data_IF_386306396114
#
_entry.id   IF_386306396114
#
_cell.length_a   1.000
_cell.length_b   1.000
_cell.length_c   1.000
_cell.angle_alpha   90.00
_cell.angle_beta   90.00
_cell.angle_gamma   90.00
#
_symmetry.space_group_name_H-M   'P 1'
#
loop_
_entity.id
_entity.type
_entity.pdbx_description
1 polymer ?
#
# COMPACT_ATOMS: atom_id res chain seq x y z
N UNK A 1 -12.59 -6.79 -12.00
CA UNK A 1 -11.70 -5.33 -11.75
C UNK A 1 -10.36 -6.26 -12.36
N UNK A 2 -9.51 -4.88 -12.68
CA UNK A 2 -8.44 -5.05 -12.79
C UNK A 2 -7.09 -4.30 -11.84
N UNK A 3 -6.51 -3.98 -11.58
CA UNK A 3 -5.34 -3.11 -10.25
C UNK A 3 -4.11 -3.91 -10.99
N UNK A 4 -3.73 -2.60 -11.43
CA UNK A 4 -1.98 -2.33 -11.46
C UNK A 4 -0.83 -2.14 -10.39
N UNK A 5 -0.14 -2.95 -9.60
CA UNK A 5 0.38 -2.37 -8.81
C UNK A 5 2.06 -2.23 -9.63
N UNK A 6 2.71 -1.09 -8.85
CA UNK A 6 3.52 -0.06 -9.83
C UNK A 6 5.05 0.21 -8.79
N UNK A 7 6.24 -0.34 -9.53
CA UNK A 7 7.41 -0.15 -8.65
C UNK A 7 8.05 0.84 -9.61
N UNK A 8 9.77 1.73 -8.95
CA UNK A 8 10.01 2.08 -9.64
C UNK A 8 11.92 1.72 -9.03
N UNK A 9 12.79 2.16 -9.71
CA UNK A 9 13.94 1.95 -9.59
C UNK A 9 14.46 2.47 -8.74
N UNK A 10 15.47 2.58 -7.31
CA UNK A 10 15.79 2.93 -6.65
C UNK A 10 16.79 4.49 -7.19
N UNK A 11 16.55 5.60 -6.86
CA UNK A 11 17.77 6.73 -7.66
C UNK A 11 16.96 7.47 -8.19
N UNK A 12 16.06 7.02 -8.71
CA UNK A 12 15.33 8.27 -9.43
C UNK A 12 14.95 9.54 -9.19
N UNK A 13 15.73 10.64 -9.83
CA UNK A 13 15.31 11.49 -9.17
C UNK A 13 13.41 12.55 -9.34
N UNK A 14 13.71 12.84 -8.06
CA UNK A 14 11.96 13.33 -7.80
C UNK A 14 11.09 14.20 -9.41
N UNK A 15 12.05 14.71 -10.47
CA UNK A 15 11.52 15.07 -11.35
C UNK A 15 11.29 13.74 -12.50
N UNK A 16 12.04 12.95 -12.31
CA UNK A 16 11.83 11.65 -13.12
C UNK A 16 10.67 10.79 -12.52
N UNK A 17 10.84 10.55 -11.49
CA UNK A 17 9.97 10.07 -10.81
C UNK A 17 8.07 10.61 -11.03
N UNK A 18 7.98 11.93 -10.89
CA UNK A 18 6.93 12.37 -11.30
C UNK A 18 6.43 12.54 -12.80
N UNK A 19 7.39 12.43 -13.63
CA UNK A 19 7.13 12.80 -14.68
C UNK A 19 6.50 11.26 -15.24
N UNK A 20 7.60 10.04 -14.79
CA UNK A 20 7.23 8.46 -15.10
C UNK A 20 5.42 8.41 -14.15
N UNK A 21 5.33 8.67 -13.22
CA UNK A 21 4.15 8.81 -12.57
C UNK A 21 2.92 9.38 -13.02
N UNK A 22 3.06 10.25 -13.90
CA UNK A 22 1.84 11.08 -14.07
C UNK A 22 1.65 10.60 -15.88
N UNK A 23 2.73 9.69 -16.55
CA UNK A 23 2.73 8.82 -17.57
C UNK A 23 1.81 8.02 -17.45
N UNK A 24 2.08 6.90 -15.94
CA UNK A 24 1.55 5.74 -15.46
C UNK A 24 0.10 5.62 -15.67
N UNK A 25 0.33 6.92 -14.94
CA UNK A 25 -1.75 7.21 -14.52
C UNK A 25 -2.49 7.64 -15.45
N UNK A 26 -2.12 8.24 -16.76
CA UNK A 26 -2.53 8.86 -17.99
C UNK A 26 -2.67 7.45 -19.13
N UNK A 27 -1.99 6.58 -18.69
CA UNK A 27 -2.10 5.39 -19.98
C UNK A 27 -2.05 3.96 -19.60
N UNK A 28 -2.78 4.10 -18.04
CA UNK A 28 -3.71 3.11 -17.09
C UNK A 28 -4.91 2.77 -17.85
N UNK A 29 -4.71 1.11 -17.87
CA UNK A 29 -6.41 0.66 -18.35
C UNK A 29 -6.65 0.18 -17.31
N UNK A 30 -6.18 -0.40 -15.97
CA UNK A 30 -7.06 -0.63 -14.63
C UNK A 30 -7.55 -0.05 -14.38
N UNK A 31 -8.73 -0.44 -13.39
CA UNK A 31 -9.97 0.09 -12.82
C UNK A 31 -9.18 0.65 -11.20
N UNK A 32 -8.25 -0.15 -11.15
CA UNK A 32 -7.37 0.73 -9.77
C UNK A 32 -5.65 0.54 -9.85
N UNK A 33 -4.84 1.31 -9.82
CA UNK A 33 -3.28 1.71 -9.73
C UNK A 33 -3.16 2.31 -8.58
N UNK A 34 -2.09 1.01 -7.61
CA UNK A 34 -1.46 1.25 -6.24
C UNK A 34 0.22 1.50 -6.96
N UNK A 35 1.07 2.60 -6.53
CA UNK A 35 1.92 3.01 -6.44
C UNK A 35 3.44 2.13 -5.34
N UNK A 36 4.57 1.92 -4.99
CA UNK A 36 4.82 2.22 -4.30
C UNK A 36 4.83 3.32 -3.53
N UNK A 37 5.23 3.15 -2.17
CA UNK A 37 5.89 4.55 -1.17
C UNK A 37 6.57 5.20 -1.71
N UNK A 38 6.71 6.80 -1.49
CA UNK A 38 7.38 7.62 -1.70
C UNK A 38 7.23 8.00 -3.30
N UNK A 39 5.66 7.83 -3.92
CA UNK A 39 5.72 8.01 -5.21
C UNK A 39 6.08 9.59 -5.29
N UNK A 40 5.51 10.40 -5.01
CA UNK A 40 6.12 12.17 -4.89
C UNK A 40 6.67 12.29 -4.07
N UNK A 41 7.63 13.38 -4.54
CA UNK A 41 8.61 13.57 -3.18
C UNK A 41 8.14 14.84 -2.49
N UNK A 42 7.71 15.91 -3.26
CA UNK A 42 7.18 17.19 -2.68
C UNK A 42 6.18 17.72 -2.60
N UNK A 43 5.45 18.37 -2.42
CA UNK A 43 4.02 19.00 -1.59
C UNK A 43 3.59 19.95 -3.43
N UNK A 44 4.07 20.95 -3.50
CA UNK A 44 4.38 21.33 -5.04
C UNK A 44 4.26 20.41 -6.35
N UNK A 45 4.69 19.26 -6.39
CA UNK A 45 4.44 17.69 -7.42
C UNK A 45 2.70 17.36 -7.19
N UNK A 46 2.34 17.87 -6.45
CA UNK A 46 0.81 17.52 -6.43
C UNK A 46 -0.29 18.67 -6.57
N UNK A 47 0.36 19.86 -6.88
CA UNK A 47 -0.49 20.97 -7.43
C UNK A 47 -0.54 20.36 -9.28
N UNK A 48 0.96 20.17 -9.52
CA UNK A 48 1.48 20.16 -10.82
C UNK A 48 0.57 18.96 -11.38
N UNK A 49 0.51 18.06 -10.17
CA UNK A 49 0.06 16.90 -11.15
C UNK A 49 -1.49 17.21 -11.43
N UNK A 50 -2.14 17.68 -9.95
CA UNK A 50 -4.02 18.05 -10.83
C UNK A 50 -3.93 19.02 -11.86
N UNK A 51 -2.78 19.27 -12.43
CA UNK A 51 -3.28 19.91 -13.97
C UNK A 51 -2.53 19.01 -14.78
N UNK A 52 -2.32 17.93 -14.65
CA UNK A 52 -1.44 17.21 -15.78
C UNK A 52 -2.34 15.73 -15.71
N UNK A 53 -2.94 15.33 -14.67
CA UNK A 53 -3.89 14.59 -15.13
C UNK A 53 -4.94 14.40 -15.38
N UNK A 54 -5.39 13.32 -16.79
CA UNK A 54 -6.29 13.32 -18.18
C UNK A 54 -7.27 11.93 -17.89
N UNK A 55 -6.46 11.12 -17.21
CA UNK A 55 -7.38 9.75 -17.35
C UNK A 55 -8.47 9.87 -15.76
N UNK A 56 -9.39 9.77 -15.91
CA UNK A 56 -10.42 9.82 -15.19
C UNK A 56 -11.40 8.41 -14.82
N UNK A 57 -10.91 7.12 -15.50
CA UNK A 57 -10.92 6.09 -15.29
C UNK A 57 -10.69 5.16 -13.91
N UNK A 58 -9.61 5.29 -14.00
CA UNK A 58 -8.38 4.48 -13.40
C UNK A 58 -8.54 5.45 -11.87
N UNK A 59 -9.01 4.84 -10.55
CA UNK A 59 -8.12 5.15 -9.29
C UNK A 59 -7.34 5.42 -9.17
N UNK A 60 -6.48 6.25 -8.21
CA UNK A 60 -4.84 5.88 -7.91
C UNK A 60 -4.83 5.81 -6.24
N UNK A 61 -4.07 5.11 -5.96
CA UNK A 61 -3.66 5.33 -4.46
C UNK A 61 -2.09 5.20 -4.55
N UNK A 62 -1.31 6.47 -3.79
CA UNK A 62 0.09 7.48 -4.12
C UNK A 62 0.28 8.02 -2.66
N UNK A 63 1.92 7.78 -2.46
CA UNK A 63 2.44 8.32 -1.63
C UNK A 63 3.43 9.48 -1.57
N UNK A 64 3.36 10.95 -1.16
CA UNK A 64 3.88 11.72 -0.94
C UNK A 64 4.56 11.70 0.41
N UNK A 65 6.29 11.69 0.12
CA UNK A 65 7.15 12.10 1.27
C UNK A 65 7.00 12.97 1.64
N UNK A 66 7.33 13.90 1.76
CA UNK A 66 7.42 15.14 2.44
C UNK A 66 6.51 16.20 1.97
N UNK A 67 5.92 16.43 2.75
CA UNK A 67 5.08 18.09 2.98
C UNK A 67 5.63 19.35 3.45
N UNK A 68 6.89 19.29 3.41
CA UNK A 68 7.92 20.35 3.63
C UNK A 68 7.27 20.22 5.50
N UNK A 69 7.32 19.26 5.98
CA UNK A 69 7.54 19.47 7.59
C UNK A 69 7.47 18.03 8.22
N UNK A 70 8.49 18.67 9.50
CA UNK A 70 9.44 17.25 9.93
C UNK A 70 8.60 16.46 10.78
N UNK A 71 7.39 16.78 11.02
CA UNK A 71 6.26 15.98 11.80
C UNK A 71 5.19 14.93 11.23
N UNK A 72 5.58 15.80 9.79
CA UNK A 72 4.32 14.64 9.19
C UNK A 72 4.76 14.27 7.63
N UNK A 73 5.00 13.14 7.37
CA UNK A 73 5.38 12.77 6.52
C UNK A 73 4.86 11.48 5.53
N UNK A 74 4.83 11.20 4.75
CA UNK A 74 4.15 9.54 3.53
C UNK A 74 2.98 9.69 4.52
N UNK A 75 2.30 10.57 3.55
CA UNK A 75 0.55 11.12 3.19
C UNK A 75 0.32 10.22 2.46
N UNK A 76 -0.55 9.80 2.57
CA UNK A 76 -1.34 9.13 1.03
C UNK A 76 -2.61 10.09 0.80
N UNK A 77 -2.45 10.16 -0.98
CA UNK A 77 -3.63 10.52 -1.50
C UNK A 77 -4.10 9.60 -2.43
N UNK A 78 -5.37 10.12 -2.72
CA UNK A 78 -6.49 8.70 -4.05
C UNK A 78 -6.70 9.74 -5.11
N UNK A 79 -6.40 9.20 -6.19
CA UNK A 79 -6.99 10.17 -7.43
C UNK A 79 -8.38 9.25 -7.88
N UNK A 80 -8.85 10.14 -7.71
CA UNK A 80 -10.54 9.55 -8.17
C UNK A 80 -11.69 10.45 -9.10
N UNK A 81 -11.85 9.83 -10.32
CA UNK A 81 -12.59 10.83 -11.54
C UNK A 81 -11.88 12.13 -12.20
N UNK A 82 -10.24 11.51 -11.64
CA UNK A 82 -9.29 12.63 -12.40
C UNK A 82 -9.29 13.68 -11.19
N UNK A 83 -9.46 13.65 -9.99
CA UNK A 83 -9.29 14.64 -8.67
C UNK A 83 -8.82 14.17 -8.01
N UNK A 84 -7.22 14.32 -7.55
CA UNK A 84 -6.83 14.09 -6.24
C UNK A 84 -6.93 14.27 -5.17
N UNK A 85 -7.11 13.88 -4.00
CA UNK A 85 -7.70 13.49 -2.74
C UNK A 85 -6.66 13.27 -1.84
N UNK A 86 -6.40 14.50 -1.08
CA UNK A 86 -5.42 14.28 0.34
C UNK A 86 -6.76 13.24 1.44
N UNK A 87 -6.12 11.99 2.05
CA UNK A 87 -7.14 11.07 2.89
C UNK A 87 -6.55 11.85 4.47
N UNK A 88 -6.04 13.15 4.32
CA UNK A 88 -5.87 13.44 5.30
C UNK A 88 -5.37 12.39 6.57
N UNK A 89 -4.13 11.60 6.12
CA UNK A 89 -3.85 10.60 6.84
C UNK A 89 -2.20 10.53 6.61
N UNK A 90 -1.21 10.00 7.21
CA UNK A 90 0.01 9.62 6.84
C UNK A 90 0.64 8.28 7.59
N UNK A 91 1.44 7.67 7.47
CA UNK A 91 1.84 6.48 8.57
C UNK A 91 2.38 7.04 9.67
N UNK A 92 1.72 6.04 10.52
CA UNK A 92 1.60 5.79 11.48
C UNK A 92 2.82 5.56 12.70
N UNK A 93 3.33 4.39 12.25
CA UNK A 93 4.64 3.43 12.69
C UNK A 93 5.21 2.61 11.50
N UNK A 94 6.15 2.67 11.71
CA UNK A 94 6.60 1.27 10.91
C UNK A 94 7.20 0.10 11.98
N UNK A 95 7.74 -0.08 12.94
CA UNK A 95 8.33 -0.78 13.66
C UNK A 95 7.34 -1.77 14.60
N UNK A 96 7.73 -2.90 14.60
CA UNK A 96 7.29 -3.61 16.15
C UNK A 96 7.46 -2.94 17.51
N UNK A 97 8.45 -2.38 17.81
CA UNK A 97 8.70 -2.25 18.88
C UNK A 97 8.11 -0.51 19.27
N UNK A 98 7.36 0.22 18.62
CA UNK A 98 6.50 1.43 18.01
C UNK A 98 5.15 0.73 18.42
N UNK A 99 4.53 -0.04 18.38
CA UNK A 99 3.45 -0.71 18.70
C UNK A 99 3.28 -1.87 19.57
N UNK A 100 4.51 -2.04 20.00
CA UNK A 100 4.30 -3.01 21.33
C UNK A 100 3.65 -2.86 22.58
N UNK A 101 2.54 -3.03 22.96
CA UNK A 101 1.64 -2.57 24.06
C UNK A 101 1.29 -1.16 23.77
N UNK A 102 1.29 -0.70 22.52
CA UNK A 102 0.75 0.86 22.89
C UNK A 102 -0.49 0.85 22.08
N UNK A 103 -1.32 0.97 23.14
CA UNK A 103 -2.57 0.94 23.01
C UNK A 103 -3.09 1.96 22.34
N UNK A 104 -2.51 3.08 22.32
CA UNK A 104 -3.20 4.48 22.13
C UNK A 104 -2.88 4.52 20.47
N UNK A 105 -1.65 4.34 20.15
CA UNK A 105 -1.44 3.97 18.28
C UNK A 105 -1.85 2.89 17.49
N UNK A 106 -2.36 1.81 18.40
CA UNK A 106 -3.20 1.12 17.81
C UNK A 106 -4.96 1.90 17.56
N UNK A 107 -5.34 2.30 18.82
CA UNK A 107 -6.51 2.95 18.34
C UNK A 107 -6.58 4.07 17.66
N UNK A 108 -5.58 5.00 17.37
CA UNK A 108 -5.17 5.75 16.07
C UNK A 108 -5.59 5.40 14.96
N UNK A 109 -4.28 4.25 14.98
CA UNK A 109 -4.44 3.53 13.35
C UNK A 109 -5.86 2.47 13.21
N UNK A 110 -6.77 1.86 13.67
CA UNK A 110 -7.91 1.91 13.66
C UNK A 110 -8.74 2.78 13.71
N UNK A 111 -8.73 3.54 14.35
CA UNK A 111 -9.03 5.11 14.05
C UNK A 111 -8.80 5.54 12.23
N UNK A 112 -7.66 5.61 11.94
CA UNK A 112 -7.86 6.08 10.44
C UNK A 112 -8.03 4.82 9.47
N UNK A 113 -8.00 3.56 9.62
CA UNK A 113 -8.34 2.67 8.46
C UNK A 113 -9.70 2.54 8.94
N UNK A 114 -11.28 2.52 9.83
CA UNK A 114 -12.47 2.81 9.60
C UNK A 114 -12.60 4.37 8.90
N UNK A 115 -11.95 5.15 8.63
CA UNK A 115 -12.60 6.46 8.82
C UNK A 115 -12.01 6.68 7.98
N UNK A 116 -10.65 6.80 7.10
CA UNK A 116 -10.24 7.89 6.30
C UNK A 116 -9.27 7.05 5.22
N UNK A 117 -8.79 5.91 5.70
CA UNK A 117 -7.79 5.07 4.78
C UNK A 117 -8.87 3.68 3.64
N UNK A 118 -10.07 3.82 4.17
CA UNK A 118 -11.40 2.81 3.92
C UNK A 118 -11.96 3.45 2.28
N UNK A 119 -12.06 3.11 1.57
CA UNK A 119 -13.33 3.22 -0.32
C UNK A 119 -13.46 2.23 -0.58
N UNK A 120 -14.28 2.23 -1.62
CA UNK A 120 -14.95 1.33 -2.27
C UNK A 120 -14.66 1.63 -4.12
N UNK A 121 -14.58 0.98 -4.95
CA UNK A 121 -14.45 0.50 -6.34
C UNK A 121 -15.49 -0.81 -6.60
N UNK A 122 -16.64 -0.40 -7.69
CA UNK A 122 -16.84 -1.73 -8.00
C UNK A 122 -17.90 -2.25 -7.34
N UNK A 123 -18.57 -2.13 -5.82
CA UNK A 123 -18.80 -2.55 -4.59
C UNK A 123 -17.96 -3.27 -3.85
N UNK A 124 -16.35 -3.37 -4.32
CA UNK A 124 -15.25 -4.11 -2.89
C UNK A 124 -14.84 -2.93 -2.40
N UNK A 125 -14.70 -3.33 -1.17
CA UNK A 125 -14.16 -2.49 -0.36
C UNK A 125 -12.95 -2.82 -0.18
N UNK A 126 -12.01 -1.39 -0.19
CA UNK A 126 -10.44 -1.35 -0.43
C UNK A 126 -10.15 -0.52 1.19
N UNK A 127 -9.43 -1.22 2.33
CA UNK A 127 -8.13 -0.45 3.01
C UNK A 127 -6.57 -0.63 2.55
N UNK A 128 -6.06 0.86 3.11
CA UNK A 128 -4.41 0.83 3.05
C UNK A 128 -3.99 0.97 4.20
N UNK A 129 -3.15 -0.24 4.21
CA UNK A 129 -1.85 0.14 5.21
C UNK A 129 -0.74 0.54 4.54
N UNK A 130 0.13 1.32 5.43
CA UNK A 130 0.94 2.11 4.89
C UNK A 130 2.12 1.44 5.27
N UNK A 131 3.01 0.50 4.36
CA UNK A 131 4.38 -0.25 4.43
C UNK A 131 4.67 -0.50 5.84
N UNK A 132 5.06 -0.15 6.97
CA UNK A 132 5.29 -1.19 8.34
C UNK A 132 4.43 -1.34 8.89
N UNK A 133 2.81 -0.37 9.02
CA UNK A 133 1.76 -0.52 9.67
C UNK A 133 1.35 -1.79 9.64
N UNK A 134 1.78 -2.77 9.10
CA UNK A 134 1.19 -4.56 8.84
C UNK A 134 1.90 -5.24 10.58
N UNK A 135 3.05 -4.01 10.90
CA UNK A 135 3.18 -4.60 12.56
C UNK A 135 2.13 -4.27 13.23
N UNK A 136 1.28 -4.00 13.36
CA UNK A 136 -0.46 -4.44 13.99
C UNK A 136 -0.59 -5.66 14.19
N UNK A 137 -0.08 -6.52 13.36
CA UNK A 137 0.25 -7.99 13.21
C UNK A 137 1.25 -8.35 13.95
N UNK A 138 1.25 -9.68 14.79
CA UNK A 138 2.39 -10.32 14.91
C UNK A 138 2.67 -11.33 14.76
N UNK A 139 3.74 -12.44 14.72
CA UNK A 139 3.80 -13.93 14.23
C UNK A 139 4.43 -14.53 15.36
N UNK A 140 3.44 -15.18 15.70
CA UNK A 140 3.85 -16.49 16.90
C UNK A 140 4.53 -17.44 16.07
N UNK A 141 5.88 -17.22 16.31
CA UNK A 141 7.12 -18.21 15.96
C UNK A 141 6.95 -19.63 16.18
N UNK A 142 6.61 -19.71 17.76
CA UNK A 142 6.73 -20.93 18.24
C UNK A 142 5.57 -21.84 17.62
N UNK A 143 4.47 -21.18 16.70
CA UNK A 143 2.99 -21.51 16.46
C UNK A 143 3.04 -21.95 14.69
N UNK A 144 4.41 -21.81 14.19
CA UNK A 144 4.29 -21.71 12.33
C UNK A 144 4.11 -20.94 12.21
N UNK A 145 4.80 -19.39 12.67
CA UNK A 145 4.51 -17.88 12.11
C UNK A 145 3.27 -17.88 12.12
N UNK A 146 2.24 -18.52 12.95
CA UNK A 146 0.65 -17.68 12.92
C UNK A 146 0.59 -16.19 13.39
N UNK A 147 0.01 -15.81 12.53
CA UNK A 147 -0.35 -14.71 12.47
C UNK A 147 -1.93 -14.46 12.98
N UNK A 148 -1.59 -13.16 14.07
CA UNK A 148 -2.59 -12.58 14.38
C UNK A 148 -2.66 -10.83 15.12
N UNK A 149 -3.42 -10.29 15.48
CA UNK A 149 -3.71 -9.02 16.08
C UNK A 149 -2.61 -9.19 17.32
N UNK A 150 -2.18 -7.80 16.94
CA UNK A 150 -0.99 -7.56 18.03
C UNK A 150 -1.72 -7.53 19.87
N UNK A 151 -2.52 -6.98 19.63
CA UNK A 151 -3.76 -6.30 21.38
C UNK A 151 -4.24 -7.21 21.11
N UNK A 152 -4.21 -8.51 20.94
CA UNK A 152 -5.36 -9.86 20.66
C UNK A 152 -6.47 -9.36 22.51
N UNK A 153 -5.50 -9.18 23.69
CA UNK A 153 -6.41 -8.85 24.91
C UNK A 153 -6.62 -7.59 25.08
N UNK A 154 -6.97 -6.87 24.39
CA UNK A 154 -7.63 -5.70 24.17
C UNK A 154 -8.80 -6.09 23.38
N UNK A 155 -10.11 -6.21 24.18
CA UNK A 155 -11.67 -6.49 23.60
C UNK A 155 -11.95 -5.83 23.00
N UNK A 156 -11.55 -4.50 23.39
CA UNK A 156 -12.26 -3.60 22.29
C UNK A 156 -11.76 -3.60 21.11
N UNK A 157 -10.45 -3.17 21.21
CA UNK A 157 -9.06 -3.00 19.92
C UNK A 157 -9.56 -4.11 18.83
N UNK A 158 -9.13 -5.42 19.74
CA UNK A 158 -9.55 -6.35 19.02
C UNK A 158 -10.63 -6.70 18.09
N UNK A 159 -12.10 -6.18 18.39
CA UNK A 159 -13.31 -6.43 18.19
C UNK A 159 -13.61 -5.42 16.86
N UNK A 160 -12.55 -4.32 17.44
CA UNK A 160 -12.92 -3.38 15.93
C UNK A 160 -11.62 -3.75 15.32
N UNK A 161 -10.79 -4.41 15.28
CA UNK A 161 -9.63 -4.72 14.35
C UNK A 161 -10.91 -5.80 13.30
N UNK A 162 -10.75 -7.01 14.17
CA UNK A 162 -12.27 -7.90 13.54
C UNK A 162 -13.29 -7.21 12.55
N UNK A 163 -13.73 -6.71 13.03
CA UNK A 163 -14.63 -5.71 12.53
C UNK A 163 -14.18 -4.79 11.23
N UNK A 164 -13.00 -3.99 11.48
CA UNK A 164 -12.10 -3.64 9.81
C UNK A 164 -11.82 -4.40 8.84
N UNK A 165 -11.46 -5.90 9.39
CA UNK A 165 -11.45 -6.95 8.05
C UNK A 165 -12.21 -7.64 7.71
N UNK A 166 -13.73 -7.56 8.79
CA UNK A 166 -15.07 -8.33 7.71
C UNK A 166 -15.30 -7.79 6.86
N UNK A 167 -14.73 -6.26 6.96
CA UNK A 167 -15.66 -5.24 6.21
C UNK A 167 -14.62 -4.92 5.10
N UNK A 168 -13.48 -5.50 4.82
CA UNK A 168 -12.40 -5.39 3.91
C UNK A 168 -12.31 -6.51 2.65
N UNK A 169 -12.45 -6.25 1.62
CA UNK A 169 -12.24 -6.95 0.62
C UNK A 169 -11.46 -7.29 -0.16
N UNK A 170 -10.55 -6.39 0.32
CA UNK A 170 -8.95 -6.07 -0.78
C UNK A 170 -8.34 -5.04 -0.01
N UNK A 171 -6.71 -5.36 0.16
CA UNK A 171 -5.28 -5.07 1.07
C UNK A 171 -4.85 -4.25 0.37
N UNK A 172 -4.54 -3.21 0.38
CA UNK A 172 -3.21 -2.28 -0.37
C UNK A 172 -2.34 -1.70 0.32
N UNK A 173 -1.40 -2.30 -0.27
CA UNK A 173 0.28 -1.54 0.86
C UNK A 173 1.43 -1.32 0.16
N UNK A 174 1.25 0.25 0.10
CA UNK A 174 2.45 0.89 -0.69
C UNK A 174 3.24 0.60 0.37
N UNK A 175 4.26 -0.10 -0.29
CA UNK A 175 5.81 0.37 0.67
C UNK A 175 7.11 0.95 -0.03
N UNK A 176 8.05 1.73 0.89
CA UNK A 176 8.96 2.45 0.37
C UNK A 176 10.16 1.57 -0.44
N UNK A 177 10.57 0.50 0.40
CA UNK A 177 11.60 -0.55 0.12
C UNK A 177 11.03 -2.21 0.32
N UNK A 178 12.23 -2.97 0.14
CA UNK A 178 11.36 -4.27 0.27
C UNK A 178 11.58 -5.11 1.67
N UNK A 179 10.78 -5.01 2.73
CA UNK A 179 10.93 -5.20 3.96
C UNK A 179 11.68 -6.60 3.95
N UNK A 180 12.39 -6.58 5.09
CA UNK A 180 13.28 -7.92 5.89
C UNK A 180 12.22 -8.99 6.17
N UNK A 181 13.07 -10.24 6.53
CA UNK A 181 11.86 -11.75 7.39
C UNK A 181 10.92 -11.47 6.38
N UNK A 182 10.91 -11.84 4.80
CA UNK A 182 10.07 -12.11 3.71
C UNK A 182 9.62 -13.57 4.76
N UNK A 183 9.73 -14.49 4.75
CA UNK A 183 8.99 -15.48 5.96
C UNK A 183 7.70 -15.01 6.35
N UNK A 184 8.23 -14.10 7.35
CA UNK A 184 7.27 -13.72 8.44
C UNK A 184 6.26 -12.72 7.91
N UNK A 185 6.64 -11.71 7.10
CA UNK A 185 6.18 -11.16 6.22
C UNK A 185 4.58 -11.96 5.22
N UNK A 186 5.47 -12.70 4.59
CA UNK A 186 4.65 -13.69 3.74
C UNK A 186 3.31 -14.09 4.59
N UNK A 187 3.61 -14.90 5.72
CA UNK A 187 2.46 -15.25 6.31
C UNK A 187 1.23 -13.97 6.58
N UNK A 188 1.84 -12.77 7.29
CA UNK A 188 0.61 -11.47 6.99
C UNK A 188 -0.03 -11.09 5.80
N UNK A 189 0.61 -11.22 4.93
CA UNK A 189 0.08 -11.14 3.54
C UNK A 189 -0.74 -12.15 3.24
N UNK A 190 -0.81 -13.55 3.77
CA UNK A 190 -1.78 -14.38 3.91
C UNK A 190 -2.88 -14.22 4.02
N UNK A 191 -2.31 -14.22 5.60
CA UNK A 191 -3.58 -13.62 6.54
C UNK A 191 -4.61 -12.68 5.78
N UNK A 192 -3.98 -11.90 5.39
CA UNK A 192 -4.94 -10.17 5.19
C UNK A 192 -5.66 -10.58 3.96
N UNK A 193 -5.14 -11.86 3.21
CA UNK A 193 -5.97 -12.24 2.07
C UNK A 193 -6.61 -13.56 2.18
N UNK A 194 -6.54 -14.24 3.34
CA UNK A 194 -7.92 -15.27 3.82
C UNK A 194 -9.14 -14.42 3.74
N UNK A 195 -10.29 -15.78 3.50
CA UNK A 195 -11.52 -15.61 3.31
C UNK A 195 -12.08 -14.78 2.28
N UNK A 196 -11.20 -15.22 1.03
CA UNK A 196 -11.71 -14.65 -0.14
C UNK A 196 -11.74 -13.18 -0.18
N UNK A 197 -9.93 -12.52 0.05
CA UNK A 197 -9.80 -11.38 0.50
C UNK A 197 -8.50 -11.30 -0.78
N UNK A 198 -8.45 -9.70 -1.08
CA UNK A 198 -7.35 -9.91 -1.73
C UNK A 198 -6.00 -8.99 -0.89
N UNK A 199 -4.67 -9.54 -1.50
CA UNK A 199 -3.60 -8.09 -0.56
C UNK A 199 -2.52 -7.89 -1.72
N UNK A 200 -2.56 -6.28 -1.76
CA UNK A 200 -1.73 -6.07 -2.83
C UNK A 200 -0.80 -5.34 -1.95
N UNK A 201 1.02 -5.62 -2.39
CA UNK A 201 1.96 -5.01 -2.09
C UNK A 201 2.65 -4.45 -2.99
N UNK A 202 3.48 -3.10 -3.41
CA UNK A 202 4.00 -2.52 -3.87
C UNK A 202 5.83 -1.94 -3.44
N UNK A 203 7.12 -2.42 -3.77
CA UNK A 203 7.93 -1.33 -3.11
C UNK A 203 8.71 -0.88 -4.21
N UNK A 204 9.31 0.10 -4.20
CA UNK A 204 10.89 0.77 -5.22
C UNK A 204 11.52 -0.16 -4.92
N UNK A 205 12.99 -1.03 -5.30
CA UNK A 205 13.75 -1.61 -5.59
C UNK A 205 14.94 -0.64 -4.22
N UNK A 206 16.03 -1.81 -4.25
CA UNK A 206 16.83 -0.92 -2.77
C UNK A 206 17.96 -0.21 -3.50
N UNK A 207 18.92 1.04 -2.92
CA UNK A 207 19.53 1.37 -3.65
C UNK A 207 20.37 0.95 -4.14
N UNK A 208 21.27 -0.54 -3.69
CA UNK A 208 22.03 -1.08 -4.50
C UNK A 208 21.66 -2.45 -5.53
N UNK A 209 20.33 -2.28 -5.85
CA UNK A 209 19.85 -2.94 -6.33
C UNK A 209 18.89 -2.54 -8.08
N UNK A 210 19.18 -2.69 -9.24
CA UNK A 210 18.74 -2.30 -10.40
C UNK A 210 17.33 -3.06 -11.02
N UNK A 211 17.42 -4.18 -10.43
CA UNK A 211 16.76 -5.51 -10.47
C UNK A 211 15.06 -5.22 -10.33
N UNK A 212 14.47 -5.10 -11.47
CA UNK A 212 12.73 -4.65 -11.52
C UNK A 212 12.31 -6.05 -11.52
N UNK A 213 12.46 -7.15 -11.76
CA UNK A 213 11.79 -8.77 -11.87
C UNK A 213 12.14 -9.33 -10.35
N UNK A 214 12.90 -8.68 -9.48
CA UNK A 214 12.47 -9.41 -8.07
C UNK A 214 10.99 -9.43 -7.72
N UNK A 215 11.05 -10.55 -7.24
CA UNK A 215 9.63 -10.70 -6.51
C UNK A 215 9.66 -10.13 -4.97
N UNK A 216 10.47 -9.73 -4.63
CA UNK A 216 10.47 -9.21 -3.24
C UNK A 216 9.74 -7.36 -3.57
N UNK A 217 9.87 -7.01 -4.94
CA UNK A 217 9.18 -5.41 -4.97
C UNK A 217 7.47 -5.75 -4.99
N UNK A 218 7.05 -6.86 -5.52
CA UNK A 218 5.57 -6.79 -5.67
C UNK A 218 4.65 -8.28 -5.53
N UNK A 219 3.89 -7.72 -4.52
CA UNK A 219 3.38 -8.82 -4.58
C UNK A 219 1.45 -8.95 -4.23
N UNK A 220 0.94 -10.28 -4.89
CA UNK A 220 -0.89 -9.81 -5.31
C UNK A 220 -0.97 -11.47 -4.33
N UNK A 221 -2.07 -11.48 -3.61
CA UNK A 221 -2.14 -12.88 -2.96
C UNK A 221 -3.81 -12.70 -2.78
N UNK A 222 -4.60 -14.05 -3.17
CA UNK A 222 -6.04 -14.04 -3.02
C UNK A 222 -6.51 -15.38 -2.32
N UNK A 223 -6.94 -15.41 -1.30
CA UNK A 223 -6.98 -16.66 -0.35
C UNK A 223 -6.29 -17.43 0.40
N UNK A 224 -4.84 -16.31 1.11
CA UNK A 224 -3.80 -16.94 0.82
C UNK A 224 -2.84 -17.45 0.13
N UNK A 225 -3.13 -17.28 -1.36
CA UNK A 225 -2.08 -17.55 -2.25
C UNK A 225 -1.74 -16.49 -3.20
N UNK A 226 -0.49 -16.87 -3.63
CA UNK A 226 -0.50 -16.14 -4.43
C UNK A 226 -1.07 -16.02 -5.88
N UNK A 227 -1.58 -15.00 -6.21
CA UNK A 227 -1.99 -14.48 -7.59
C UNK A 227 -1.26 -14.19 -8.98
N UNK A 228 -1.95 -15.13 -9.86
CA UNK A 228 -1.39 -15.50 -11.42
C UNK A 228 -1.32 -13.78 -11.74
N UNK A 229 -0.29 -13.05 -12.41
CA UNK A 229 -0.11 -11.71 -13.09
C UNK A 229 -0.99 -12.03 -14.30
N UNK A 230 -1.91 -11.05 -14.87
CA UNK A 230 -2.58 -11.29 -15.95
C UNK A 230 -1.66 -10.13 -17.13
N UNK A 231 -1.04 -9.73 -16.77
CA UNK A 231 -0.01 -9.23 -18.02
C UNK A 231 1.49 -8.07 -16.81
N UNK A 232 2.33 -7.92 -17.48
CA UNK A 232 3.35 -7.01 -16.53
C UNK A 232 3.89 -6.21 -17.99
N UNK A 233 4.62 -4.86 -17.01
CA UNK A 233 4.85 -4.34 -18.40
C UNK A 233 6.34 -3.76 -17.38
N UNK A 234 7.60 -3.88 -18.55
CA UNK A 234 8.83 -3.42 -17.81
C UNK A 234 9.48 -2.17 -18.78
N UNK A 235 10.18 -1.37 -18.26
CA UNK A 235 10.60 -0.47 -18.33
C UNK A 235 12.36 -0.39 -17.76
N UNK A 236 13.18 0.55 -18.03
CA UNK A 236 14.27 0.64 -17.58
C UNK A 236 14.28 0.96 -16.46
N UNK A 237 12.92 1.64 -15.88
CA UNK A 237 12.78 2.61 -14.73
C UNK A 237 11.96 2.11 -13.36
N UNK A 238 11.09 1.61 -14.32
CA UNK A 238 10.04 0.77 -13.25
C UNK A 238 9.25 -0.82 -13.93
N UNK A 239 8.34 -1.01 -13.09
CA UNK A 239 7.49 -2.06 -13.28
C UNK A 239 6.52 -2.34 -13.14
N UNK A 240 5.70 -2.32 -13.98
CA UNK A 240 4.21 -2.61 -13.36
C UNK A 240 3.93 -4.56 -13.78
N UNK A 241 3.12 -4.62 -12.66
CA UNK A 241 1.80 -5.91 -13.08
C UNK A 241 0.48 -5.65 -12.60
N UNK A 242 -0.35 -6.22 -13.54
CA UNK A 242 -1.87 -6.30 -13.72
C UNK A 242 -2.16 -7.77 -13.06
N UNK A 243 -3.66 -7.50 -12.36
CA UNK A 243 -4.01 -8.71 -11.76
C UNK A 243 -5.63 -8.50 -12.14
N UNK A 244 -6.32 -9.37 -12.64
CA UNK A 244 -7.55 -9.40 -12.85
C UNK A 244 -7.99 -10.31 -11.00
N UNK A 245 -8.94 -9.62 -10.70
CA UNK A 245 -9.94 -9.58 -9.62
C UNK A 245 -11.28 -9.75 -9.86
#
# INVERSE_FOLDING_TARGET
MRIQITSYISGLSNKDKFELTKEIINNSTADLLLFSGHTIGFVNEIESLKTSITNKETEVIFELKDINSEKIKNCLYHIKNGEIQNLYTNQIFAESGEIENNYQLADRLLYEFANKRKFNINKLSFLVIQCGEMNILKNIQSEENRVEFRLTEDAILNERFLKILNETDVFLNPIHSPMGNQGKIQKRREFLSQNEKYYFSTSNTKDDSRNLDLKSLQYAFYNGNDLIEESKIITDKSISRIYKI
#
